data_IF_410279775090
#
_entry.id   IF_410279775090
#
_cell.length_a   1.000
_cell.length_b   1.000
_cell.length_c   1.000
_cell.angle_alpha   90.00
_cell.angle_beta   90.00
_cell.angle_gamma   90.00
#
_symmetry.space_group_name_H-M   'P 1'
#
loop_
_entity.id
_entity.type
_entity.pdbx_description
1 polymer ?
#
# COMPACT_ATOMS: atom_id res chain seq x y z
N UNK A 1 -13.31 -10.38 -18.88
CA UNK A 1 -13.05 -9.22 -17.76
C UNK A 1 -13.38 -7.93 -18.51
N UNK A 2 -13.73 -7.08 -18.12
CA UNK A 2 -13.95 -5.64 -18.64
C UNK A 2 -13.11 -4.76 -18.32
N UNK A 3 -12.27 -4.09 -20.04
CA UNK A 3 -11.53 -3.26 -19.83
C UNK A 3 -11.49 -2.32 -19.07
N UNK A 4 -10.00 -1.92 -18.00
CA UNK A 4 -10.27 -0.84 -17.23
C UNK A 4 -10.07 0.42 -18.29
N UNK A 5 -10.97 1.54 -18.27
CA UNK A 5 -11.12 2.35 -18.46
C UNK A 5 -10.27 3.30 -17.51
N UNK A 6 -8.91 4.05 -18.06
CA UNK A 6 -8.43 4.74 -17.17
C UNK A 6 -8.88 5.90 -16.74
N UNK A 7 -9.03 6.53 -15.68
CA UNK A 7 -9.54 7.96 -15.38
C UNK A 7 -10.68 7.57 -15.18
N UNK A 8 -11.45 6.66 -15.07
CA UNK A 8 -13.17 6.21 -14.94
C UNK A 8 -13.24 5.02 -13.15
N UNK A 9 -14.09 5.74 -13.09
CA UNK A 9 -14.79 4.58 -11.72
C UNK A 9 -15.20 3.40 -12.41
N UNK A 10 -15.06 2.20 -11.51
CA UNK A 10 -15.40 1.16 -11.73
C UNK A 10 -17.01 1.60 -11.51
N UNK A 11 -17.70 0.54 -12.07
CA UNK A 11 -19.63 0.00 -11.61
C UNK A 11 -19.22 -0.03 -10.16
N UNK A 12 -20.37 -0.15 -9.36
CA UNK A 12 -20.88 -0.26 -8.27
C UNK A 12 -20.32 -1.69 -7.80
N UNK A 13 -21.07 -2.58 -8.52
CA UNK A 13 -20.56 -4.02 -8.51
C UNK A 13 -19.17 -4.41 -8.20
N UNK A 14 -18.41 -3.73 -9.67
CA UNK A 14 -16.65 -4.14 -9.66
C UNK A 14 -16.10 -3.96 -8.30
N UNK A 15 -16.46 -2.63 -7.69
CA UNK A 15 -15.89 -1.58 -6.65
C UNK A 15 -16.39 -2.30 -4.78
N UNK A 16 -17.30 -3.34 -5.54
CA UNK A 16 -17.54 -4.35 -4.42
C UNK A 16 -16.92 -5.12 -3.78
N UNK A 17 -17.04 -6.09 -5.51
CA UNK A 17 -16.45 -7.02 -5.66
C UNK A 17 -14.80 -7.27 -5.01
N UNK A 18 -14.05 -5.85 -5.16
CA UNK A 18 -13.16 -5.74 -5.27
C UNK A 18 -12.42 -5.27 -3.41
N UNK A 19 -13.30 -4.53 -2.27
CA UNK A 19 -13.97 -4.65 -1.46
C UNK A 19 -14.00 -5.60 -0.20
N UNK A 20 -14.50 -6.74 -1.07
CA UNK A 20 -14.96 -7.85 -0.76
C UNK A 20 -13.73 -8.94 -0.58
N UNK A 21 -12.99 -8.90 -1.36
CA UNK A 21 -11.64 -9.45 -1.80
C UNK A 21 -10.81 -8.85 -0.99
N UNK A 22 -10.77 -7.84 -0.35
CA UNK A 22 -9.70 -7.08 0.45
C UNK A 22 -10.31 -7.02 1.95
N UNK A 23 -11.34 -7.27 2.33
CA UNK A 23 -11.96 -7.80 3.55
C UNK A 23 -11.39 -9.05 3.92
N UNK A 24 -11.81 -9.84 3.03
CA UNK A 24 -10.97 -11.17 2.76
C UNK A 24 -9.71 -11.84 3.32
N UNK A 25 -8.80 -11.25 2.55
CA UNK A 25 -7.32 -11.26 2.23
C UNK A 25 -6.83 -10.77 2.74
N UNK A 26 -7.09 -9.40 3.06
CA UNK A 26 -6.49 -8.13 3.57
C UNK A 26 -5.39 -7.84 2.76
N UNK A 27 -5.26 -7.93 1.28
CA UNK A 27 -4.57 -7.38 0.30
C UNK A 27 -5.21 -8.06 -1.04
N UNK A 28 -5.27 -6.94 -2.11
CA UNK A 28 -6.01 -7.11 -3.67
C UNK A 28 -5.46 -6.27 -4.75
N UNK A 29 -5.19 -6.48 -5.77
CA UNK A 29 -4.47 -6.45 -6.64
C UNK A 29 -5.63 -6.08 -7.70
N UNK A 30 -5.20 -4.48 -8.25
CA UNK A 30 -6.11 -4.02 -9.54
C UNK A 30 -5.31 -3.83 -10.37
N UNK A 31 -5.27 -4.46 -11.24
CA UNK A 31 -4.43 -4.08 -12.57
C UNK A 31 -4.79 -3.09 -13.75
N UNK A 32 -3.61 -2.58 -14.59
CA UNK A 32 -4.08 -1.62 -15.03
C UNK A 32 -4.83 -0.33 -15.24
N UNK A 33 -4.58 0.20 -13.82
CA UNK A 33 -5.18 1.96 -13.76
C UNK A 33 -4.66 3.23 -14.07
N UNK A 34 -2.99 2.98 -14.01
CA UNK A 34 -2.08 4.33 -14.40
C UNK A 34 -1.84 4.27 -15.80
N UNK A 35 -2.00 4.97 -16.82
CA UNK A 35 -1.49 4.84 -17.80
C UNK A 35 -0.14 4.64 -18.24
N UNK A 36 1.00 4.32 -19.10
CA UNK A 36 2.57 4.23 -19.57
C UNK A 36 2.58 5.35 -18.85
N UNK A 37 2.47 6.57 -19.27
CA UNK A 37 2.92 8.35 -19.65
C UNK A 37 2.38 8.52 -17.84
N UNK A 38 1.40 8.35 -17.43
CA UNK A 38 0.89 8.54 -15.75
C UNK A 38 2.42 8.39 -15.58
N UNK A 39 2.53 6.79 -15.55
CA UNK A 39 3.66 6.42 -14.13
C UNK A 39 5.20 6.81 -14.72
N UNK A 40 5.47 7.08 -16.20
CA UNK A 40 6.84 7.67 -16.62
C UNK A 40 6.85 8.96 -15.72
N UNK A 41 5.43 9.51 -16.15
CA UNK A 41 5.96 11.36 -14.81
C UNK A 41 5.82 10.97 -13.52
N UNK A 42 5.51 10.34 -13.18
CA UNK A 42 5.29 10.18 -11.61
C UNK A 42 6.85 9.28 -10.94
N UNK A 43 7.31 8.91 -11.79
CA UNK A 43 8.80 8.26 -11.79
C UNK A 43 9.84 8.99 -11.68
N UNK A 44 9.95 9.77 -13.18
CA UNK A 44 10.35 10.72 -13.16
C UNK A 44 10.51 12.54 -12.37
N UNK A 45 9.23 12.53 -12.14
CA UNK A 45 8.92 13.20 -10.49
C UNK A 45 9.56 13.02 -9.33
N UNK A 46 9.38 11.75 -8.92
CA UNK A 46 10.40 10.74 -7.87
C UNK A 46 11.80 11.04 -7.65
N UNK A 47 12.57 10.91 -9.46
CA UNK A 47 14.18 10.98 -9.65
C UNK A 47 14.31 12.28 -9.48
N UNK A 48 13.56 13.54 -9.90
CA UNK A 48 13.72 14.76 -9.72
C UNK A 48 14.21 15.44 -8.12
N UNK A 49 13.28 14.77 -7.31
CA UNK A 49 13.62 14.93 -6.11
C UNK A 49 14.08 14.02 -5.06
N UNK A 50 14.63 13.34 -5.31
CA UNK A 50 15.26 12.17 -4.75
C UNK A 50 16.77 12.94 -5.50
N UNK A 51 17.47 13.58 -6.81
CA UNK A 51 18.45 14.17 -6.59
C UNK A 51 18.78 15.01 -6.48
N UNK A 52 17.76 16.27 -5.47
CA UNK A 52 17.84 17.55 -5.48
C UNK A 52 17.24 17.60 -3.34
N UNK A 53 17.16 16.55 -3.92
CA UNK A 53 16.54 16.23 -1.70
C UNK A 53 17.23 16.62 -0.97
N UNK A 54 18.83 17.21 -1.15
CA UNK A 54 19.49 17.98 0.09
C UNK A 54 19.09 19.45 -0.12
N UNK A 55 18.36 19.96 -0.77
CA UNK A 55 17.43 21.44 -1.13
C UNK A 55 16.24 21.02 -0.40
N UNK A 56 15.21 20.03 -0.37
CA UNK A 56 14.25 19.98 0.65
C UNK A 56 14.36 19.82 1.99
N UNK A 57 13.25 20.65 2.85
CA UNK A 57 13.29 20.47 4.35
C UNK A 57 12.78 18.84 4.49
N UNK A 58 13.53 18.72 5.57
CA UNK A 58 13.97 16.92 6.23
C UNK A 58 12.53 16.79 6.26
N UNK A 59 11.31 16.94 6.73
CA UNK A 59 10.19 16.10 6.76
C UNK A 59 9.61 15.81 4.98
N UNK A 60 10.33 16.30 4.28
CA UNK A 60 9.68 15.67 3.72
C UNK A 60 10.73 14.23 2.35
N UNK A 61 11.51 13.98 3.05
CA UNK A 61 12.02 13.07 2.90
C UNK A 61 12.67 11.84 4.53
N UNK A 62 13.01 10.76 4.09
CA UNK A 62 13.42 10.09 5.11
C UNK A 62 14.15 8.44 4.15
N UNK A 63 14.48 7.78 5.38
CA UNK A 63 14.76 6.52 4.70
C UNK A 63 14.46 5.02 5.11
N UNK A 64 13.84 4.28 4.87
CA UNK A 64 13.44 3.12 5.07
C UNK A 64 14.42 1.75 5.01
N UNK A 65 15.20 1.27 5.80
CA UNK A 65 15.84 0.69 5.91
C UNK A 65 16.68 0.67 4.47
N UNK A 66 17.35 2.29 4.13
CA UNK A 66 18.37 1.90 3.18
C UNK A 66 17.52 2.75 2.35
N UNK A 67 16.44 2.34 1.47
CA UNK A 67 15.31 2.73 0.66
C UNK A 67 15.48 4.61 0.84
N UNK A 68 15.09 5.34 -0.03
CA UNK A 68 14.54 6.44 0.06
C UNK A 68 12.89 6.41 0.12
N UNK A 69 12.67 7.55 1.14
CA UNK A 69 10.82 7.99 0.79
C UNK A 69 10.57 9.02 0.95
N UNK A 70 10.33 9.67 -0.42
CA UNK A 70 9.62 10.95 -0.70
C UNK A 70 8.54 11.08 0.16
N UNK A 71 8.45 11.95 1.20
CA UNK A 71 7.06 12.12 2.28
C UNK A 71 6.36 13.45 1.84
N UNK A 72 5.08 13.50 2.12
CA UNK A 72 4.13 14.41 1.90
C UNK A 72 4.17 14.60 0.21
N UNK A 73 4.66 13.85 -0.66
CA UNK A 73 4.47 14.24 -1.73
C UNK A 73 3.25 15.09 -2.62
N UNK A 74 2.13 14.83 -2.23
CA UNK A 74 0.88 15.59 -2.51
C UNK A 74 1.15 17.33 -1.93
N UNK A 75 2.14 17.81 -1.02
CA UNK A 75 2.30 19.02 -0.68
C UNK A 75 3.81 19.89 -1.54
N UNK A 76 4.47 19.19 -1.92
CA UNK A 76 5.48 19.54 -3.03
C UNK A 76 5.43 19.79 -4.59
N UNK A 77 3.84 18.64 -5.04
CA UNK A 77 4.17 18.92 -6.36
C UNK A 77 2.62 18.43 -7.16
N UNK A 78 1.50 19.53 -8.03
CA UNK A 78 0.66 19.35 -8.58
C UNK A 78 0.02 17.61 -8.61
N UNK A 79 1.30 17.27 -9.49
CA UNK A 79 1.19 15.68 -10.59
C UNK A 79 1.03 15.29 -9.05
N UNK A 80 1.50 14.51 -8.08
CA UNK A 80 1.03 13.87 -6.93
C UNK A 80 0.04 14.23 -6.05
N UNK A 81 -0.53 15.22 -6.17
CA UNK A 81 -2.25 15.98 -5.58
C UNK A 81 -3.00 15.22 -6.72
N UNK A 82 -2.81 14.79 -7.62
CA UNK A 82 -3.67 14.76 -8.62
C UNK A 82 -4.28 13.52 -8.35
N UNK A 83 -3.37 12.55 -7.77
CA UNK A 83 -3.55 11.27 -7.49
C UNK A 83 -4.34 10.67 -6.31
N UNK A 84 -4.85 11.87 -5.62
CA UNK A 84 -5.31 11.86 -4.23
C UNK A 84 -6.80 11.68 -4.64
N UNK A 85 -7.43 11.97 -5.92
CA UNK A 85 -8.83 11.97 -6.18
C UNK A 85 -8.92 11.35 -7.71
N UNK A 86 -8.01 10.48 -7.39
CA UNK A 86 -7.68 9.73 -9.36
C UNK A 86 -8.55 8.05 -8.89
N UNK A 87 -10.06 8.49 -10.30
CA UNK A 87 -10.88 7.08 -10.44
C UNK A 87 -9.65 6.12 -11.41
N UNK A 88 -9.81 5.10 -11.17
CA UNK A 88 -10.75 4.80 -9.98
C UNK A 88 -10.64 4.56 -8.39
N UNK A 89 -8.95 4.80 -8.14
CA UNK A 89 -8.54 4.89 -7.23
C UNK A 89 -9.85 5.49 -6.07
N UNK A 90 -10.37 6.80 -6.08
CA UNK A 90 -10.58 7.87 -5.05
C UNK A 90 -12.50 6.71 -4.45
N UNK A 91 -12.84 6.17 -5.87
CA UNK A 91 -14.10 5.03 -5.51
C UNK A 91 -13.64 3.73 -5.12
N UNK A 92 -12.91 3.47 -5.51
CA UNK A 92 -12.57 1.71 -4.78
C UNK A 92 -12.17 2.63 -2.94
N UNK A 93 -11.55 3.55 -2.96
CA UNK A 93 -11.18 3.62 -1.10
C UNK A 93 -12.95 3.82 -0.49
N UNK A 94 -13.48 5.10 -0.89
CA UNK A 94 -14.88 5.32 -1.02
C UNK A 94 -15.58 3.55 -0.61
N UNK A 95 -15.24 2.84 -1.35
CA UNK A 95 -16.26 1.19 -1.03
C UNK A 95 -15.79 0.51 -0.17
N UNK A 96 -14.22 0.81 0.00
CA UNK A 96 -13.82 0.12 1.53
C UNK A 96 -14.45 1.12 3.10
N UNK A 97 -13.76 2.50 2.82
CA UNK A 97 -14.33 3.29 4.09
C UNK A 97 -15.21 4.08 4.20
N UNK A 98 -16.58 3.81 2.76
CA UNK A 98 -17.17 4.86 2.82
C UNK A 98 -17.06 6.10 2.35
N UNK A 99 -17.94 6.79 2.05
CA UNK A 99 -17.90 7.78 1.20
C UNK A 99 -17.31 9.40 2.22
N UNK A 100 -17.41 9.39 3.42
CA UNK A 100 -16.66 10.57 4.08
C UNK A 100 -14.81 9.81 4.93
N UNK A 101 -14.50 9.00 3.50
CA UNK A 101 -13.12 9.00 4.37
C UNK A 101 -11.92 10.26 3.66
N UNK A 102 -11.08 10.11 4.45
CA UNK A 102 -9.86 11.45 3.84
C UNK A 102 -8.45 10.81 3.72
N UNK A 103 -7.84 11.39 3.02
CA UNK A 103 -6.62 11.67 2.53
C UNK A 103 -5.66 11.65 4.05
N UNK A 104 -4.73 10.75 4.15
CA UNK A 104 -3.91 10.97 5.50
C UNK A 104 -2.09 11.61 4.52
N UNK A 105 -1.94 11.06 3.83
CA UNK A 105 -0.58 11.04 3.38
C UNK A 105 -0.46 10.68 1.62
N UNK A 106 0.87 10.72 1.59
CA UNK A 106 1.44 10.20 -0.16
C UNK A 106 2.76 10.55 -0.18
N UNK A 107 3.36 9.19 -0.11
CA UNK A 107 4.80 9.12 -0.34
C UNK A 107 5.00 7.82 -0.82
N UNK A 108 6.50 8.17 -1.68
CA UNK A 108 6.58 7.53 -2.82
C UNK A 108 7.85 6.67 -2.27
N UNK A 109 8.12 5.31 -2.71
CA UNK A 109 9.31 4.91 -2.15
C UNK A 109 10.32 4.31 -3.31
N UNK A 110 11.53 4.88 -3.41
CA UNK A 110 12.48 4.18 -4.07
C UNK A 110 13.68 3.40 -3.36
N UNK A 111 13.75 1.96 -4.10
CA UNK A 111 14.32 1.36 -3.49
C UNK A 111 15.27 0.24 -4.74
N UNK A 112 16.79 0.94 -4.02
CA UNK A 112 17.43 0.41 -5.06
C UNK A 112 18.08 -1.16 -4.55
N UNK A 113 18.59 -2.00 -5.78
CA UNK A 113 19.30 -3.13 -5.48
C UNK A 113 19.96 -3.18 -4.14
N UNK A 114 19.74 -4.22 -3.66
CA UNK A 114 20.52 -4.16 -2.18
C UNK A 114 19.77 -4.03 -1.33
N UNK A 115 18.52 -3.35 -1.14
CA UNK A 115 18.16 -2.56 0.15
C UNK A 115 16.86 -3.08 0.00
N UNK A 116 16.23 -3.64 1.38
CA UNK A 116 15.24 -4.21 1.83
C UNK A 116 14.32 -3.58 2.82
N UNK A 117 12.93 -3.43 2.67
CA UNK A 117 12.19 -2.03 3.75
C UNK A 117 12.22 -2.67 5.08
N UNK A 118 11.64 -4.08 5.37
CA UNK A 118 11.06 -4.44 6.55
C UNK A 118 11.79 -5.73 6.79
N UNK A 119 11.55 -6.35 8.30
CA UNK A 119 11.20 -7.55 8.90
C UNK A 119 9.72 -7.38 8.66
N UNK A 120 8.59 -8.67 8.80
CA UNK A 120 7.09 -9.04 9.06
C UNK A 120 6.27 -8.17 10.30
N UNK A 121 5.21 -7.65 9.81
CA UNK A 121 4.94 -6.34 10.77
C UNK A 121 2.90 -6.25 10.34
N UNK A 122 2.69 -5.90 11.24
CA UNK A 122 2.06 -5.22 11.20
C UNK A 122 1.96 -3.42 10.67
N UNK A 123 1.28 -2.11 10.47
CA UNK A 123 1.74 -0.95 10.68
C UNK A 123 0.84 -0.54 11.69
N UNK A 124 2.11 0.24 12.23
CA UNK A 124 1.15 0.85 13.81
C UNK A 124 1.02 -0.48 14.90
N UNK A 125 0.06 -0.01 15.51
CA UNK A 125 -0.33 -0.86 16.47
C UNK A 125 -1.23 -2.01 16.05
N UNK A 126 -1.35 -2.70 16.78
CA UNK A 126 -2.64 -4.06 16.82
C UNK A 126 -3.68 -3.23 17.37
N UNK A 127 -4.59 -3.19 16.35
CA UNK A 127 -5.74 -2.35 17.24
C UNK A 127 -6.59 -3.20 17.87
N UNK A 128 -7.00 -4.15 17.46
CA UNK A 128 -7.97 -5.49 18.07
C UNK A 128 -6.82 -6.79 18.79
N UNK A 129 -6.16 -6.59 19.77
CA UNK A 129 -5.59 -7.14 20.76
C UNK A 129 -6.28 -8.86 21.08
N UNK A 130 -5.99 -9.49 20.63
CA UNK A 130 -6.74 -10.80 21.06
C UNK A 130 -5.47 -11.75 22.55
N UNK A 131 -6.72 -12.37 23.46
CA UNK A 131 -5.62 -12.70 24.56
C UNK A 131 -5.50 -14.45 23.74
N UNK A 132 -4.46 -15.20 24.34
CA UNK A 132 -3.82 -15.95 23.47
C UNK A 132 -4.58 -17.24 23.48
N UNK A 133 -5.29 -17.41 24.22
CA UNK A 133 -6.57 -19.04 23.99
C UNK A 133 -7.36 -18.36 23.04
N UNK A 134 -7.94 -17.04 22.44
CA UNK A 134 -8.70 -16.97 21.23
C UNK A 134 -7.75 -17.14 20.38
N UNK A 135 -7.72 -17.82 19.08
CA UNK A 135 -7.16 -18.67 18.01
C UNK A 135 -6.93 -16.78 16.89
N UNK A 136 -8.12 -16.79 16.49
CA UNK A 136 -8.61 -15.39 16.10
C UNK A 136 -9.78 -14.88 15.74
N UNK A 137 -10.43 -14.12 15.31
CA UNK A 137 -11.39 -13.53 14.85
C UNK A 137 -12.36 -13.96 13.90
N UNK A 138 -13.76 -14.26 14.58
CA UNK A 138 -14.75 -14.91 13.14
C UNK A 138 -14.49 -14.24 11.77
N UNK A 139 -14.25 -14.92 11.46
CA UNK A 139 -14.25 -14.64 9.64
C UNK A 139 -15.67 -14.27 8.85
N UNK A 140 -16.48 -14.66 9.74
CA UNK A 140 -18.03 -14.07 9.61
C UNK A 140 -18.57 -12.53 9.46
N UNK A 141 -17.16 -12.18 10.74
CA UNK A 141 -17.48 -10.71 10.78
C UNK A 141 -16.39 -10.04 9.75
N UNK A 142 -16.69 -9.34 9.28
CA UNK A 142 -16.01 -7.78 8.77
C UNK A 142 -15.37 -6.92 9.73
N UNK A 143 -13.85 -7.44 9.74
CA UNK A 143 -12.77 -6.33 10.50
C UNK A 143 -13.30 -4.86 10.45
N UNK A 144 -12.97 -3.92 11.53
CA UNK A 144 -13.24 -2.73 10.92
C UNK A 144 -11.98 -2.61 10.56
N UNK A 145 -11.92 -1.54 9.26
CA UNK A 145 -10.44 -0.87 8.74
C UNK A 145 -10.61 0.71 8.72
N UNK A 146 -9.92 1.00 9.55
CA UNK A 146 -9.48 2.42 10.27
C UNK A 146 -8.70 3.37 9.11
N UNK A 147 -8.08 2.28 8.49
CA UNK A 147 -6.82 3.12 7.45
C UNK A 147 -6.62 2.09 6.27
N UNK A 148 -6.21 1.94 5.41
CA UNK A 148 -5.35 1.63 5.06
C UNK A 148 -4.33 2.68 3.66
N UNK A 149 -3.54 1.49 2.95
CA UNK A 149 -2.50 1.87 1.81
C UNK A 149 -3.01 1.76 0.81
N UNK A 150 -3.29 2.22 -0.48
CA UNK A 150 -3.32 1.85 -1.69
C UNK A 150 -1.94 2.24 -2.35
N UNK A 151 -1.64 1.23 -2.82
CA UNK A 151 -0.17 1.00 -3.24
C UNK A 151 -0.21 1.23 -4.47
N UNK A 152 0.52 2.15 -5.37
CA UNK A 152 0.47 2.48 -6.96
C UNK A 152 2.03 1.81 -7.31
N UNK A 153 2.38 0.69 -8.40
CA UNK A 153 3.11 0.27 -8.96
C UNK A 153 3.90 1.28 -9.99
N UNK A 154 5.35 1.90 -9.70
CA UNK A 154 5.48 2.87 -10.39
C UNK A 154 6.78 2.26 -11.27
N UNK A 155 6.85 0.84 -11.08
CA UNK A 155 8.15 -0.26 -12.11
C UNK A 155 7.52 -1.28 -12.01
N UNK A 156 8.18 -2.02 -13.22
CA UNK A 156 7.93 -3.73 -12.50
C UNK A 156 8.39 -4.16 -11.62
N UNK A 157 7.05 -4.92 -11.13
CA UNK A 157 7.59 -6.11 -9.91
C UNK A 157 7.21 -7.48 -10.88
N UNK A 158 7.80 -7.94 -11.40
CA UNK A 158 7.36 -9.41 -12.05
C UNK A 158 7.64 -10.78 -11.24
N UNK A 159 9.01 -10.11 -10.51
CA UNK A 159 9.72 -11.51 -9.79
C UNK A 159 9.52 -11.14 -8.59
N UNK A 160 10.27 -12.38 -7.70
CA UNK A 160 10.79 -12.09 -6.51
C UNK A 160 12.37 -11.23 -6.14
N UNK A 161 12.65 -11.18 -6.94
CA UNK A 161 14.10 -10.40 -7.35
C UNK A 161 14.13 -9.06 -7.26
N UNK A 162 12.46 -8.51 -7.57
CA UNK A 162 12.23 -7.15 -8.20
C UNK A 162 11.87 -6.43 -6.35
N UNK A 163 12.17 -7.62 -5.52
CA UNK A 163 11.65 -7.03 -4.02
C UNK A 163 10.22 -6.89 -3.74
N UNK A 164 9.40 -7.70 -3.62
CA UNK A 164 7.58 -7.37 -3.84
C UNK A 164 7.25 -6.86 -2.48
N UNK A 165 5.89 -6.23 -2.38
CA UNK A 165 5.38 -6.23 -1.45
C UNK A 165 5.05 -7.99 -0.90
N UNK A 166 5.69 -8.33 0.32
CA UNK A 166 4.55 -10.05 0.68
C UNK A 166 3.91 -9.30 1.87
N UNK A 167 2.75 -10.43 1.78
CA UNK A 167 1.80 -10.71 2.94
C UNK A 167 1.06 -11.86 3.05
N UNK A 168 0.56 -12.46 4.39
CA UNK A 168 -0.10 -13.39 4.68
C UNK A 168 -1.87 -12.92 4.60
N UNK A 169 -2.31 -13.91 3.93
CA UNK A 169 -3.26 -13.50 3.46
C UNK A 169 -4.66 -13.84 4.92
N UNK A 170 -5.44 -13.18 5.10
CA UNK A 170 -6.52 -13.26 5.97
C UNK A 170 -5.48 -12.94 7.28
N UNK A 171 -4.57 -12.78 7.65
CA UNK A 171 -3.45 -12.47 8.85
C UNK A 171 -4.39 -11.44 9.71
N UNK A 172 -4.66 -10.37 8.90
CA UNK A 172 -5.41 -9.35 9.50
C UNK A 172 -6.64 -9.76 11.39
N UNK A 173 -7.05 -10.53 10.76
CA UNK A 173 -8.00 -11.74 11.45
C UNK A 173 -7.23 -12.17 12.47
N UNK A 174 -6.13 -12.05 12.76
CA UNK A 174 -5.11 -13.14 13.95
C UNK A 174 -5.36 -11.71 14.95
N UNK A 175 -5.59 -10.36 15.07
CA UNK A 175 -5.48 -9.28 16.14
C UNK A 175 -3.85 -9.85 17.06
N UNK A 176 -3.08 -10.06 15.86
CA UNK A 176 -1.67 -10.21 17.07
C UNK A 176 -0.52 -9.30 16.15
N UNK A 177 0.56 -9.14 15.95
CA UNK A 177 1.82 -9.16 15.57
C UNK A 177 2.42 -10.76 15.25
N UNK A 178 3.09 -10.38 13.72
CA UNK A 178 3.59 -11.60 13.16
C UNK A 178 4.46 -11.96 14.47
N UNK A 179 4.57 -13.70 14.73
CA UNK A 179 5.44 -14.32 16.03
C UNK A 179 6.85 -14.79 15.63
N UNK A 180 6.83 -14.79 14.35
CA UNK A 180 8.21 -15.11 13.73
C UNK A 180 9.35 -14.56 13.34
N UNK A 181 10.50 -14.18 13.15
CA UNK A 181 11.64 -13.94 12.59
C UNK A 181 11.48 -14.39 10.64
N UNK A 182 11.11 -15.54 10.98
CA UNK A 182 10.85 -16.28 9.43
C UNK A 182 9.77 -16.05 8.81
N UNK A 183 9.06 -16.59 7.77
CA UNK A 183 7.97 -16.25 7.35
C UNK A 183 6.85 -16.76 8.18
N UNK A 184 6.10 -15.91 8.29
CA UNK A 184 5.04 -16.33 9.48
C UNK A 184 3.78 -16.90 8.72
N UNK A 185 3.42 -18.11 8.81
CA UNK A 185 2.14 -18.53 8.86
C UNK A 185 0.98 -18.24 9.72
N UNK A 186 -0.46 -18.52 8.80
CA UNK A 186 -1.81 -17.98 9.30
C UNK A 186 -2.89 -19.09 8.69
N UNK A 187 -3.59 -19.84 9.39
CA UNK A 187 -4.32 -21.08 9.06
C UNK A 187 -4.04 -21.96 7.69
N UNK A 188 -2.40 -22.00 8.28
CA UNK A 188 -1.97 -23.34 6.86
C UNK A 188 -1.34 -21.77 5.98
N UNK A 189 -1.89 -20.69 5.87
CA UNK A 189 -1.54 -20.05 4.47
C UNK A 189 -0.06 -19.50 4.97
N UNK A 190 1.07 -19.53 4.27
CA UNK A 190 2.58 -18.82 4.15
C UNK A 190 2.30 -17.13 3.24
N UNK A 191 3.31 -16.95 2.87
CA UNK A 191 3.90 -15.59 2.27
C UNK A 191 2.79 -15.69 0.77
N UNK A 192 2.23 -14.74 0.79
CA UNK A 192 2.09 -14.42 -1.28
C UNK A 192 2.83 -13.40 -1.35
N UNK A 193 3.39 -12.79 -2.65
CA UNK A 193 4.10 -11.92 -3.13
C UNK A 193 2.99 -11.20 -3.97
N UNK A 194 3.09 -9.85 -3.75
CA UNK A 194 1.80 -8.70 -5.24
C UNK A 194 3.05 -8.40 -5.94
N UNK A 195 2.79 -9.60 -7.52
CA UNK A 195 3.61 -9.78 -8.65
C UNK A 195 2.60 -8.25 -9.13
N UNK A 196 2.98 -7.06 -10.08
CA UNK A 196 2.76 -6.34 -10.69
C UNK A 196 3.42 -5.84 -11.49
N UNK A 197 2.51 -5.56 -12.54
CA UNK A 197 3.30 -4.28 -13.80
C UNK A 197 3.23 -2.47 -13.16
N UNK A 198 4.00 -1.70 -13.36
CA UNK A 198 4.06 -0.40 -13.70
C UNK A 198 2.49 -0.57 -13.94
N UNK A 199 1.88 0.70 -13.29
CA UNK A 199 0.49 1.14 -13.11
C UNK A 199 -0.47 0.04 -12.71
N UNK A 200 -0.38 -0.85 -12.29
CA UNK A 200 -1.06 -1.62 -11.54
C UNK A 200 -1.08 -0.77 -10.05
N UNK A 201 -2.45 -1.08 -9.34
CA UNK A 201 -2.40 -0.84 -8.00
C UNK A 201 -2.88 -1.93 -7.55
N UNK A 202 -2.53 -2.05 -5.47
CA UNK A 202 -2.84 -3.28 -4.83
C UNK A 202 -3.25 -1.84 -3.57
N UNK A 203 -3.76 -2.77 -2.83
CA UNK A 203 -4.48 -2.40 -1.02
C UNK A 203 -4.07 -3.58 -0.53
N UNK A 204 -3.80 -2.57 1.00
CA UNK A 204 -2.90 -3.74 1.76
C UNK A 204 -3.85 -2.81 3.33
N UNK A 205 -4.47 -3.68 3.65
CA UNK A 205 -4.73 -3.46 4.94
C UNK A 205 -3.78 -3.21 5.98
N UNK A 206 -3.48 -1.99 7.00
CA UNK A 206 -2.63 -1.89 7.74
C UNK A 206 -2.17 -3.25 8.84
N UNK A 207 -3.68 -4.04 9.41
CA UNK A 207 -3.94 -4.63 9.94
C UNK A 207 -2.99 -6.50 9.60
N UNK A 208 -2.89 -6.60 8.34
CA UNK A 208 -2.60 -7.30 7.67
C UNK A 208 -0.80 -7.73 8.17
N UNK A 209 -0.49 -9.16 8.06
CA UNK A 209 1.17 -9.36 8.19
C UNK A 209 1.62 -9.21 6.65
N UNK A 210 2.53 -8.13 6.78
CA UNK A 210 3.34 -7.66 5.65
C UNK A 210 4.86 -7.50 5.61
N UNK A 211 5.54 -7.50 4.72
CA UNK A 211 6.82 -6.89 4.39
C UNK A 211 7.33 -6.51 3.60
N UNK A 212 8.04 -5.88 3.10
CA UNK A 212 8.59 -5.19 1.69
C UNK A 212 9.90 -6.25 1.21
N UNK A 213 9.78 -7.17 0.66
CA UNK A 213 11.29 -7.80 0.24
C UNK A 213 12.45 -7.22 -0.17
N UNK A 214 13.91 -7.99 -0.06
CA UNK A 214 14.64 -7.06 -0.68
C UNK A 214 15.03 -7.16 -2.20
N UNK A 215 14.94 -6.10 -2.72
CA UNK A 215 15.34 -6.02 -4.59
C UNK A 215 16.70 -6.69 -4.29
N UNK A 216 16.82 -7.30 -4.69
CA UNK A 216 18.39 -8.40 -5.60
C UNK A 216 17.98 -8.19 -6.83
N UNK A 217 17.62 -7.76 -7.71
CA UNK A 217 17.50 -6.89 -9.15
C UNK A 217 19.15 -5.97 -9.32
N UNK A 218 19.09 -6.07 -10.62
CA UNK A 218 19.40 -4.79 -11.63
C UNK A 218 19.03 -3.20 -11.11
N UNK A 219 17.42 -3.37 -10.98
CA UNK A 219 16.53 -2.47 -11.53
C UNK A 219 16.09 -1.92 -9.98
N UNK A 220 16.12 -0.43 -9.74
CA UNK A 220 15.40 0.59 -8.97
C UNK A 220 13.62 0.19 -9.07
N UNK A 221 13.66 -0.37 -7.88
CA UNK A 221 11.89 -0.27 -7.28
C UNK A 221 11.21 0.81 -7.01
N UNK A 222 10.53 1.17 -8.14
CA UNK A 222 9.51 2.32 -7.29
C UNK A 222 8.15 2.24 -7.03
N UNK A 223 7.35 2.54 -5.89
CA UNK A 223 5.57 2.45 -5.29
C UNK A 223 5.01 4.00 -4.90
N UNK A 224 4.91 4.34 -5.20
CA UNK A 224 4.00 5.12 -4.69
C UNK A 224 2.67 4.60 -3.55
N UNK A 225 2.99 5.23 -2.21
CA UNK A 225 1.57 5.00 -1.31
C UNK A 225 0.83 6.12 -1.10
N UNK A 226 -0.53 5.78 -1.36
CA UNK A 226 -1.64 6.84 -0.86
C UNK A 226 -2.51 6.29 0.62
N UNK A 227 -2.21 6.79 1.61
CA UNK A 227 -3.36 6.43 2.73
C UNK A 227 -4.27 7.42 2.62
N UNK A 228 -5.12 6.71 3.24
CA UNK A 228 -6.38 7.14 3.19
C UNK A 228 -7.13 5.79 4.67
N UNK A 229 -7.95 7.30 5.90
CA UNK A 229 -8.54 6.56 6.47
C UNK A 229 -9.78 7.43 6.86
N UNK A 230 -10.61 6.51 7.57
CA UNK A 230 -12.12 6.51 7.82
C UNK A 230 -12.14 8.35 8.54
N UNK A 231 -12.99 8.97 8.81
CA UNK A 231 -12.57 10.36 9.10
C UNK A 231 -12.21 10.90 10.30
N UNK A 232 -12.90 10.03 11.31
CA UNK A 232 -12.76 10.43 12.63
C UNK A 232 -11.37 9.16 13.43
N UNK A 233 -10.68 8.30 12.27
CA UNK A 233 -9.63 7.89 12.83
C UNK A 233 -8.64 8.74 12.20
N UNK A 234 -7.50 8.49 13.55
CA UNK A 234 -6.71 9.28 13.83
C UNK A 234 -5.41 8.55 13.49
N UNK A 235 -4.34 8.71 12.55
CA UNK A 235 -3.38 7.93 12.13
C UNK A 235 -1.61 8.42 12.80
N UNK A 236 -0.79 7.71 12.44
CA UNK A 236 0.51 8.60 12.81
C UNK A 236 0.88 9.19 11.66
N UNK A 237 -0.12 8.79 10.57
CA UNK A 237 0.65 10.11 9.17
C UNK A 237 -0.60 11.16 8.89
N UNK A 238 -1.54 11.18 9.84
CA UNK A 238 -2.56 12.23 9.55
C UNK A 238 -2.14 13.90 9.65
N UNK A 239 -0.62 13.79 10.27
CA UNK A 239 -0.10 15.13 10.44
C UNK A 239 -0.17 15.91 8.77
N UNK A 240 -0.64 16.23 7.99
CA UNK A 240 -0.54 17.63 6.78
C UNK A 240 0.05 18.74 7.71
N UNK A 241 1.59 18.73 7.57
CA UNK A 241 2.41 19.23 8.65
C UNK A 241 2.58 20.70 7.65
#
# INVERSE_FOLDING_TARGET
MSAVTVGQPFSEERNREIAEEFFREGCVLIPGVLTPEEVVALRDKTEFYFVHRDSLPSKHFSYAANAFVLRYGATLDPLFQEMITREPIHSLVAAVLGPQHRFNALNVIRNETGQAISYWHVDDVVEFPLPPEIPRFDARIQMPVFWFTVQVALSDINTLENGPTQYVPGSHYSGRHPMSKEDPIFEGQGPKAVLCKAGDIYFTNHQTWHRGAPNTSDRTRYVMQLQYAQRWADTRFSRIG
#
